data_IF_071826072340
#
_entry.id   IF_071826072340
#
_cell.length_a   1.000
_cell.length_b   1.000
_cell.length_c   1.000
_cell.angle_alpha   90.00
_cell.angle_beta   90.00
_cell.angle_gamma   90.00
#
_symmetry.space_group_name_H-M   'P 1'
#
loop_
_entity.id
_entity.type
_entity.pdbx_description
1 polymer ?
#
# COMPACT_ATOMS: atom_id res chain seq x y z
N UNK A 1 6.50 -13.00 -18.32
CA UNK A 1 8.11 -13.06 -18.06
C UNK A 1 7.11 -11.83 -16.32
N UNK A 2 6.81 -12.83 -15.80
CA UNK A 2 6.61 -11.95 -14.21
C UNK A 2 7.93 -11.64 -13.32
N UNK A 3 7.55 -10.28 -12.95
CA UNK A 3 8.58 -9.45 -12.08
C UNK A 3 9.14 -10.18 -10.79
N UNK A 4 10.01 -10.81 -10.51
CA UNK A 4 10.49 -11.69 -10.22
C UNK A 4 10.77 -11.00 -8.38
N UNK A 5 9.83 -10.81 -7.38
CA UNK A 5 10.14 -10.05 -6.31
C UNK A 5 10.33 -10.94 -5.11
N UNK A 6 10.98 -10.74 -4.26
CA UNK A 6 10.85 -11.40 -2.84
C UNK A 6 10.74 -12.49 -2.69
N UNK A 7 10.93 -13.85 -3.68
CA UNK A 7 10.66 -15.18 -2.95
C UNK A 7 12.09 -15.73 -2.45
N UNK A 8 12.39 -15.96 -1.60
CA UNK A 8 13.60 -16.74 -1.62
C UNK A 8 13.45 -18.70 -2.18
N UNK A 9 13.60 -17.98 -3.57
CA UNK A 9 13.88 -19.31 -4.24
C UNK A 9 14.79 -19.94 -3.56
N UNK A 10 14.57 -21.54 -3.21
CA UNK A 10 15.37 -22.24 -3.07
C UNK A 10 16.49 -22.72 -4.20
N UNK A 11 17.49 -22.81 -3.25
CA UNK A 11 19.06 -23.43 -3.31
C UNK A 11 18.86 -24.40 -4.96
N UNK A 12 18.94 -23.95 -6.19
CA UNK A 12 19.46 -24.62 -7.47
C UNK A 12 21.22 -23.79 -7.51
N UNK A 13 22.09 -24.90 -7.03
CA UNK A 13 23.36 -24.97 -7.83
C UNK A 13 23.37 -24.60 -9.35
N UNK A 14 23.55 -23.92 -10.02
CA UNK A 14 24.21 -24.40 -11.39
C UNK A 14 25.52 -23.73 -11.56
N UNK A 15 26.35 -24.66 -11.56
CA UNK A 15 28.12 -24.36 -11.93
C UNK A 15 28.19 -23.63 -13.44
N UNK A 16 29.10 -22.63 -13.18
CA UNK A 16 30.42 -22.51 -14.18
C UNK A 16 29.48 -21.80 -15.71
N UNK A 17 29.62 -19.99 -15.51
CA UNK A 17 30.90 -20.10 -16.45
C UNK A 17 31.56 -18.87 -16.01
N UNK A 18 32.89 -19.19 -15.99
CA UNK A 18 33.69 -18.03 -15.39
C UNK A 18 34.05 -17.54 -17.27
N UNK A 19 34.41 -16.26 -16.91
CA UNK A 19 34.76 -15.30 -18.11
C UNK A 19 33.82 -14.84 -19.03
N UNK A 20 33.32 -13.31 -18.38
CA UNK A 20 32.81 -11.85 -19.08
C UNK A 20 32.66 -11.30 -17.89
N UNK A 21 33.10 -11.17 -16.19
CA UNK A 21 32.91 -10.37 -15.15
C UNK A 21 34.03 -8.80 -15.36
N UNK A 22 33.30 -8.10 -16.14
CA UNK A 22 34.11 -6.69 -16.09
C UNK A 22 33.21 -5.53 -15.66
N UNK A 23 32.18 -5.31 -16.88
CA UNK A 23 31.22 -4.52 -16.45
C UNK A 23 29.77 -4.57 -15.90
N UNK A 24 28.89 -5.66 -17.05
CA UNK A 24 27.88 -5.56 -17.12
C UNK A 24 26.77 -6.23 -16.29
N UNK A 25 28.27 -6.87 -14.74
CA UNK A 25 27.48 -7.55 -13.29
C UNK A 25 26.96 -6.18 -12.13
N UNK A 26 27.41 -5.37 -12.82
CA UNK A 26 27.16 -3.73 -12.01
C UNK A 26 25.54 -3.96 -11.73
N UNK A 27 24.91 -4.31 -13.04
CA UNK A 27 23.48 -3.54 -13.13
C UNK A 27 22.57 -5.07 -12.81
N UNK A 28 23.05 -6.27 -12.39
CA UNK A 28 22.30 -7.03 -11.64
C UNK A 28 22.02 -7.44 -10.00
N UNK A 29 21.60 -6.17 -9.80
CA UNK A 29 21.22 -5.79 -7.98
C UNK A 29 20.43 -6.96 -7.94
N UNK A 30 20.91 -7.54 -6.55
CA UNK A 30 20.23 -8.50 -6.44
C UNK A 30 18.42 -8.39 -5.54
N UNK A 31 17.59 -8.99 -5.79
CA UNK A 31 16.38 -8.44 -5.32
C UNK A 31 16.11 -7.74 -4.24
N UNK A 32 17.08 -8.09 -3.19
CA UNK A 32 17.02 -7.66 -1.92
C UNK A 32 17.35 -6.17 -1.65
N UNK A 33 18.48 -6.00 -2.90
CA UNK A 33 19.44 -4.60 -2.78
C UNK A 33 18.53 -3.46 -3.88
N UNK A 34 17.09 -3.74 -4.02
CA UNK A 34 16.79 -2.67 -5.21
C UNK A 34 15.24 -2.06 -4.15
N UNK A 35 14.59 -3.69 -3.44
CA UNK A 35 13.90 -2.42 -2.35
C UNK A 35 15.00 -1.68 -1.25
N UNK A 36 16.18 -1.68 -0.86
CA UNK A 36 16.87 -1.33 -0.38
C UNK A 36 17.22 0.28 -0.85
N UNK A 37 17.12 0.42 -2.28
CA UNK A 37 17.63 1.56 -2.45
C UNK A 37 15.74 2.40 -2.76
N UNK A 38 14.63 2.32 -2.88
CA UNK A 38 13.65 2.64 -3.18
C UNK A 38 13.26 3.74 -2.15
N UNK A 39 13.66 3.54 -0.98
CA UNK A 39 12.94 4.50 0.30
C UNK A 39 14.26 5.57 0.20
N UNK A 40 15.24 5.29 -0.02
CA UNK A 40 16.16 6.58 0.34
C UNK A 40 16.35 7.73 -0.48
N UNK A 41 16.23 8.00 -1.85
CA UNK A 41 16.12 8.65 -2.64
C UNK A 41 15.72 10.07 -2.46
N UNK A 42 14.37 10.16 -1.39
CA UNK A 42 14.11 11.01 -0.60
C UNK A 42 14.80 12.43 -0.02
N UNK A 43 15.41 11.86 0.38
CA UNK A 43 17.02 12.38 1.09
C UNK A 43 17.77 13.07 0.77
N UNK A 44 18.21 11.75 -0.40
CA UNK A 44 19.35 11.98 -1.04
C UNK A 44 19.55 12.97 -2.27
N UNK A 45 17.98 12.82 -3.25
CA UNK A 45 17.55 13.72 -4.01
C UNK A 45 17.26 15.79 -3.16
N UNK A 46 16.92 15.26 -1.98
CA UNK A 46 16.01 16.27 -1.51
C UNK A 46 14.58 16.53 -2.27
N UNK A 47 14.13 15.72 -2.81
CA UNK A 47 12.94 15.91 -3.64
C UNK A 47 11.52 15.03 -3.13
N UNK A 48 10.70 15.52 -3.20
CA UNK A 48 9.12 14.44 -2.55
C UNK A 48 8.48 13.59 -3.58
N UNK A 49 9.22 13.78 -4.81
CA UNK A 49 9.42 13.34 -5.95
C UNK A 49 9.25 11.20 -5.65
N UNK A 50 8.34 10.61 -6.49
CA UNK A 50 8.61 8.88 -6.08
C UNK A 50 9.65 8.72 -7.32
N UNK A 51 10.20 8.09 -6.89
CA UNK A 51 11.30 7.44 -7.91
C UNK A 51 10.85 5.96 -8.46
N UNK A 52 9.85 5.06 -8.12
CA UNK A 52 8.90 4.70 -8.97
C UNK A 52 7.34 4.64 -8.90
N UNK A 53 7.08 4.50 -9.95
CA UNK A 53 5.45 5.17 -9.59
C UNK A 53 5.16 3.69 -9.94
N UNK A 54 5.09 2.45 -9.73
CA UNK A 54 5.02 0.98 -9.91
C UNK A 54 3.79 1.05 -8.73
N UNK A 55 3.82 1.54 -7.55
CA UNK A 55 2.92 2.04 -6.36
C UNK A 55 2.73 3.90 -6.45
N UNK A 56 1.65 3.95 -5.97
CA UNK A 56 1.35 5.33 -5.40
C UNK A 56 2.40 5.45 -4.53
N UNK A 57 2.86 7.04 -3.89
CA UNK A 57 3.87 7.22 -3.13
C UNK A 57 3.63 7.37 -1.87
N UNK A 58 2.35 6.93 -1.06
CA UNK A 58 1.74 7.16 -0.07
C UNK A 58 2.74 6.61 1.03
N UNK A 59 2.94 5.00 0.78
CA UNK A 59 3.64 4.50 1.37
C UNK A 59 5.27 4.55 1.86
N UNK A 60 5.81 5.42 0.46
CA UNK A 60 6.86 5.35 0.79
C UNK A 60 7.13 7.03 1.70
N UNK A 61 6.14 7.61 1.63
CA UNK A 61 6.38 8.70 2.09
C UNK A 61 6.17 8.46 3.98
N UNK A 62 5.30 7.55 4.03
CA UNK A 62 5.20 6.89 5.65
C UNK A 62 6.51 6.25 6.34
N UNK A 63 7.49 5.77 5.46
CA UNK A 63 8.64 5.05 5.50
C UNK A 63 9.64 6.52 5.47
N UNK A 64 9.78 7.26 5.13
CA UNK A 64 10.33 8.68 5.01
C UNK A 64 9.97 9.48 6.05
N UNK A 65 8.89 9.29 6.44
CA UNK A 65 8.65 10.19 7.63
C UNK A 65 9.22 9.61 8.96
N UNK A 66 8.97 7.99 8.94
CA UNK A 66 9.44 7.22 9.94
C UNK A 66 10.88 6.91 10.53
N UNK A 67 11.47 7.14 9.09
CA UNK A 67 13.04 7.37 8.94
C UNK A 67 13.53 9.11 9.87
N UNK A 68 12.33 10.34 9.41
CA UNK A 68 13.20 11.22 9.78
C UNK A 68 12.97 11.38 11.52
N UNK A 69 11.70 10.58 11.98
CA UNK A 69 11.44 10.37 13.43
C UNK A 69 12.41 9.30 14.19
N UNK A 70 12.50 8.75 13.34
CA UNK A 70 13.89 7.55 14.22
C UNK A 70 15.02 8.46 13.76
N UNK A 71 15.41 8.74 12.98
CA UNK A 71 17.37 9.66 13.31
C UNK A 71 17.22 10.85 13.93
N UNK A 72 16.27 11.32 14.56
CA UNK A 72 16.48 11.97 15.29
C UNK A 72 17.10 11.22 16.92
N UNK A 73 16.72 10.28 16.75
CA UNK A 73 16.93 9.22 17.96
C UNK A 73 18.26 9.05 17.86
N UNK A 74 19.18 7.90 16.88
CA UNK A 74 19.89 7.48 16.40
C UNK A 74 21.21 8.13 16.49
N UNK A 75 21.25 8.89 16.02
CA UNK A 75 22.17 10.41 15.15
C UNK A 75 22.78 11.09 16.65
N UNK A 76 23.85 11.21 17.74
CA UNK A 76 23.90 11.63 18.58
C UNK A 76 23.98 13.06 17.79
N UNK A 77 24.46 14.40 19.12
CA UNK A 77 24.29 15.86 18.77
C UNK A 77 25.74 16.20 18.34
N UNK A 78 26.64 15.45 17.42
CA UNK A 78 27.98 16.20 17.22
C UNK A 78 28.01 16.98 16.06
N UNK A 79 28.53 18.17 16.14
CA UNK A 79 28.41 19.15 15.20
C UNK A 79 27.92 19.81 14.01
N UNK A 80 27.44 20.94 14.16
CA UNK A 80 27.66 21.93 12.92
C UNK A 80 26.57 21.42 11.11
N UNK A 81 26.30 19.80 11.33
CA UNK A 81 25.42 19.45 10.39
C UNK A 81 23.86 19.74 10.78
N UNK A 82 23.48 20.07 9.20
CA UNK A 82 21.87 20.29 9.56
C UNK A 82 20.99 18.91 9.67
N UNK A 83 20.01 19.08 10.22
CA UNK A 83 19.10 17.63 10.54
C UNK A 83 19.13 17.14 9.30
N UNK A 84 18.62 17.98 8.31
CA UNK A 84 18.69 17.23 6.84
C UNK A 84 20.24 16.66 6.00
N UNK A 85 21.63 17.19 6.75
CA UNK A 85 22.47 16.69 6.02
C UNK A 85 22.55 15.33 6.92
N UNK A 86 22.29 14.87 8.12
CA UNK A 86 22.13 13.81 9.36
C UNK A 86 21.52 13.05 7.88
N UNK A 87 20.51 12.93 7.86
CA UNK A 87 19.23 12.21 7.10
C UNK A 87 19.71 11.27 5.60
N UNK A 88 20.64 12.82 5.54
CA UNK A 88 21.19 12.60 3.76
C UNK A 88 22.48 11.17 4.10
N UNK A 89 22.93 11.78 4.98
CA UNK A 89 24.22 11.02 5.56
C UNK A 89 23.61 9.45 5.90
N UNK A 90 22.62 8.98 6.87
CA UNK A 90 21.98 8.03 7.12
C UNK A 90 21.58 6.83 6.08
N UNK A 91 20.81 8.41 4.90
CA UNK A 91 20.70 7.51 4.04
C UNK A 91 21.61 6.92 3.23
N UNK A 92 22.91 7.06 3.12
CA UNK A 92 23.97 6.63 2.31
C UNK A 92 24.59 5.41 3.21
N UNK A 93 24.64 5.57 4.72
CA UNK A 93 25.87 5.02 5.60
C UNK A 93 24.97 3.67 5.61
N UNK A 94 23.61 3.80 5.90
CA UNK A 94 22.39 2.45 6.93
C UNK A 94 21.50 2.72 6.27
N UNK A 95 21.32 1.53 5.41
CA UNK A 95 20.22 1.73 4.52
C UNK A 95 19.09 0.53 5.43
N UNK A 96 19.32 0.46 6.41
CA UNK A 96 19.12 -1.13 7.78
C UNK A 96 17.66 -0.03 8.54
N UNK A 97 18.11 1.34 8.54
CA UNK A 97 17.27 1.58 9.20
C UNK A 97 15.96 2.11 8.38
N UNK A 98 16.05 2.20 7.33
CA UNK A 98 14.88 2.44 6.41
C UNK A 98 13.61 0.99 6.34
N UNK A 99 14.59 -0.01 6.20
CA UNK A 99 13.90 -1.14 6.32
C UNK A 99 13.39 -1.88 7.48
N UNK A 100 13.74 -1.28 8.93
CA UNK A 100 13.66 -1.55 10.23
C UNK A 100 12.15 -0.50 10.31
N UNK A 101 12.38 0.55 9.81
CA UNK A 101 10.92 1.44 9.91
C UNK A 101 9.86 0.74 9.00
N UNK A 102 10.36 0.37 7.73
CA UNK A 102 9.09 -0.29 6.72
C UNK A 102 8.58 -1.58 7.95
N UNK A 103 9.52 -2.35 8.21
CA UNK A 103 8.68 -3.82 8.61
C UNK A 103 8.20 -2.97 9.93
N UNK A 104 8.70 -1.86 10.59
CA UNK A 104 7.83 -1.39 11.86
C UNK A 104 6.23 -1.31 11.53
N UNK A 105 6.41 -0.38 10.59
CA UNK A 105 4.98 0.28 10.36
C UNK A 105 3.89 -1.21 9.60
N UNK A 106 4.54 -2.03 8.44
CA UNK A 106 4.07 -2.85 8.28
C UNK A 106 3.13 -3.77 9.09
N UNK A 107 4.60 -4.31 10.26
CA UNK A 107 3.65 -5.19 11.55
C UNK A 107 2.90 -4.81 11.99
N UNK A 108 3.31 -2.82 12.78
CA UNK A 108 1.73 -2.19 13.26
C UNK A 108 0.49 -2.28 12.49
N UNK A 109 0.42 -1.77 11.19
CA UNK A 109 -0.63 -2.30 10.17
C UNK A 109 -0.93 -3.35 10.13
N UNK A 110 -0.52 -4.56 10.22
CA UNK A 110 -0.89 -6.01 10.15
C UNK A 110 -1.84 -6.45 11.61
N UNK A 111 -1.01 -6.15 12.45
CA UNK A 111 -1.90 -6.46 13.93
C UNK A 111 -3.06 -5.53 14.18
N UNK A 112 -3.20 -4.47 13.52
CA UNK A 112 -4.46 -3.51 13.59
C UNK A 112 -5.28 -4.01 12.63
N UNK A 113 -4.89 -4.23 11.70
CA UNK A 113 -5.61 -5.50 10.70
C UNK A 113 -6.23 -6.92 11.75
N UNK A 114 -5.40 -7.31 11.90
CA UNK A 114 -6.09 -8.50 13.10
C UNK A 114 -6.92 -7.99 13.57
N UNK A 115 -7.18 -7.05 14.24
CA UNK A 115 -8.23 -6.34 15.42
C UNK A 115 -9.33 -6.23 14.89
N UNK A 116 -9.32 -5.64 13.65
CA UNK A 116 -10.38 -5.22 12.66
C UNK A 116 -10.80 -6.16 12.36
N UNK A 117 -10.20 -7.37 11.63
CA UNK A 117 -11.16 -8.79 11.17
C UNK A 117 -11.91 -9.19 11.98
N UNK A 118 -11.48 -9.05 13.41
CA UNK A 118 -12.19 -9.57 14.79
C UNK A 118 -13.23 -8.90 14.90
N UNK A 119 -13.44 -7.70 14.75
CA UNK A 119 -14.93 -6.53 14.88
C UNK A 119 -15.62 -6.89 13.47
N UNK A 120 -15.14 -6.78 12.39
CA UNK A 120 -15.94 -7.20 11.29
C UNK A 120 -16.43 -8.59 11.48
N UNK A 121 -15.73 -9.63 11.62
CA UNK A 121 -16.09 -11.06 11.88
C UNK A 121 -17.71 -10.77 12.98
N UNK A 122 -17.36 -10.47 14.15
CA UNK A 122 -18.50 -9.77 15.26
C UNK A 122 -19.77 -9.19 14.72
N UNK A 123 -19.45 -8.02 13.52
CA UNK A 123 -20.45 -7.24 13.28
C UNK A 123 -21.20 -7.87 12.22
N UNK A 124 -20.26 -9.12 11.22
CA UNK A 124 -21.06 -9.34 10.49
C UNK A 124 -22.05 -11.13 11.07
N UNK A 125 -21.78 -11.13 12.56
CA UNK A 125 -22.88 -12.20 13.06
C UNK A 125 -22.23 -12.88 13.58
N UNK A 126 -21.01 -13.51 12.92
CA UNK A 126 -20.39 -14.37 13.51
C UNK A 126 -19.80 -14.36 15.10
N UNK A 127 -20.44 -13.98 15.70
CA UNK A 127 -19.62 -13.52 17.27
C UNK A 127 -18.36 -14.55 17.89
N UNK A 128 -19.60 -16.30 17.92
CA UNK A 128 -19.12 -16.73 18.81
C UNK A 128 -17.87 -17.37 17.78
N UNK A 129 -17.54 -17.43 16.48
CA UNK A 129 -16.45 -17.72 15.48
C UNK A 129 -15.48 -16.63 15.58
N UNK A 130 -15.88 -15.67 15.74
CA UNK A 130 -14.63 -14.32 15.94
C UNK A 130 -13.39 -14.27 16.30
N UNK A 131 -13.05 -15.17 17.30
CA UNK A 131 -11.49 -15.98 17.41
C UNK A 131 -10.80 -16.60 16.62
N UNK A 132 -11.40 -17.52 16.32
CA UNK A 132 -11.40 -18.68 15.36
C UNK A 132 -10.70 -17.88 13.77
N UNK A 133 -11.37 -17.33 13.10
CA UNK A 133 -11.27 -16.76 11.95
C UNK A 133 -10.46 -15.74 12.28
N UNK A 134 -10.08 -14.99 13.48
CA UNK A 134 -8.85 -13.86 13.58
C UNK A 134 -7.42 -14.58 13.76
N UNK A 135 -7.76 -16.45 14.66
CA UNK A 135 -6.55 -16.36 14.73
C UNK A 135 -6.05 -17.39 13.90
N UNK A 136 -6.94 -17.87 12.71
CA UNK A 136 -6.66 -18.69 11.49
C UNK A 136 -5.74 -17.75 10.48
N UNK A 137 -6.07 -16.07 10.65
CA UNK A 137 -5.36 -15.02 9.82
C UNK A 137 -4.17 -14.99 10.56
N UNK A 138 -3.85 -14.75 12.19
CA UNK A 138 -3.06 -14.80 13.19
C UNK A 138 -1.84 -15.42 12.20
N UNK A 139 -1.92 -16.87 12.87
CA UNK A 139 -1.50 -17.86 11.82
C UNK A 139 -1.11 -18.23 10.40
N UNK A 140 -1.44 -17.58 10.10
CA UNK A 140 -1.31 -17.45 8.12
C UNK A 140 0.06 -16.95 7.80
N UNK A 141 0.36 -17.71 7.23
CA UNK A 141 1.80 -17.74 6.80
C UNK A 141 2.13 -16.17 6.00
N UNK A 142 0.96 -16.03 4.78
CA UNK A 142 0.94 -14.53 4.25
C UNK A 142 0.99 -13.07 5.24
N UNK A 143 0.27 -13.49 6.27
CA UNK A 143 0.17 -12.26 7.01
C UNK A 143 1.62 -12.11 7.80
N UNK A 144 1.94 -13.14 8.31
CA UNK A 144 3.59 -13.28 8.65
C UNK A 144 4.32 -12.87 7.98
N UNK A 145 4.56 -13.34 6.95
CA UNK A 145 5.92 -12.97 5.81
C UNK A 145 5.89 -11.89 5.64
N UNK A 146 4.78 -11.11 4.91
CA UNK A 146 4.33 -10.25 4.27
C UNK A 146 5.25 -8.25 4.68
N UNK A 147 4.96 -8.57 6.16
CA UNK A 147 5.23 -7.70 7.24
C UNK A 147 6.93 -7.27 7.27
N UNK A 148 7.69 -8.70 7.44
CA UNK A 148 8.99 -8.95 7.36
C UNK A 148 9.81 -8.29 6.08
N UNK A 149 9.02 -8.34 4.86
CA UNK A 149 9.76 -7.56 4.07
C UNK A 149 9.81 -6.05 3.59
N UNK A 150 8.85 -5.64 4.51
CA UNK A 150 8.82 -4.01 4.58
C UNK A 150 8.30 -3.97 2.97
N UNK A 151 6.78 -4.73 2.91
CA UNK A 151 6.36 -4.37 1.44
C UNK A 151 4.85 -3.57 2.09
N UNK A 152 4.36 -2.43 1.20
CA UNK A 152 3.38 -1.72 1.13
C UNK A 152 1.88 -2.73 1.62
N UNK A 153 2.12 -4.08 1.39
CA UNK A 153 0.56 -4.99 1.18
C UNK A 153 0.20 -5.19 2.57
N UNK A 154 0.65 -4.82 3.63
CA UNK A 154 0.10 -5.02 5.33
C UNK A 154 -0.46 -3.64 5.25
N UNK A 155 0.51 -2.27 5.03
CA UNK A 155 -0.43 -0.97 4.78
C UNK A 155 -1.93 -1.05 4.35
N UNK A 156 -1.89 -1.86 3.02
CA UNK A 156 -3.05 -0.96 2.24
C UNK A 156 -3.96 -2.29 2.95
N UNK A 157 -3.73 -3.96 3.41
CA UNK A 157 -4.94 -4.51 4.21
C UNK A 157 -5.57 -4.16 5.22
N UNK A 158 -4.78 -3.12 6.29
CA UNK A 158 -5.25 -2.69 7.03
C UNK A 158 -6.87 -1.59 6.39
N UNK A 159 -6.13 -0.37 5.89
CA UNK A 159 -7.13 0.23 5.37
C UNK A 159 -8.59 -0.41 4.54
N UNK A 160 -7.91 -1.19 3.86
CA UNK A 160 -9.01 -1.84 2.99
C UNK A 160 -9.80 -2.74 3.98
N UNK A 161 -9.23 -3.28 4.71
CA UNK A 161 -10.36 -3.72 5.48
C UNK A 161 -11.68 -3.10 6.67
N UNK A 162 -10.55 -1.94 6.73
CA UNK A 162 -11.48 -0.86 7.46
C UNK A 162 -12.57 0.08 6.41
N UNK A 163 -12.56 -0.38 5.32
CA UNK A 163 -13.27 0.42 4.32
C UNK A 163 -14.76 -0.42 4.13
N UNK A 164 -14.29 -1.81 3.78
CA UNK A 164 -15.02 -3.29 4.37
C UNK A 164 -15.93 -2.73 5.60
N UNK A 165 -15.16 -2.44 6.49
CA UNK A 165 -15.74 -2.73 7.93
C UNK A 165 -17.03 -1.29 8.32
N UNK A 166 -16.74 0.02 7.30
CA UNK A 166 -17.71 0.57 7.43
C UNK A 166 -18.16 0.51 5.93
N UNK A 167 -18.25 -0.37 4.81
CA UNK A 167 -19.29 -0.86 3.96
C UNK A 167 -20.27 -1.45 4.74
N UNK A 168 -20.06 -2.40 5.46
CA UNK A 168 -20.93 -3.12 6.61
C UNK A 168 -21.50 -2.26 7.72
N UNK A 169 -20.92 -1.67 7.98
CA UNK A 169 -21.80 -1.02 9.15
C UNK A 169 -22.62 0.13 8.06
N UNK A 170 -22.35 0.69 6.99
CA UNK A 170 -23.54 1.90 6.59
C UNK A 170 -24.47 0.49 5.95
N UNK A 171 -24.29 -0.81 5.50
CA UNK A 171 -25.43 -1.67 4.68
C UNK A 171 -26.64 -2.23 6.20
N UNK A 172 -25.74 -2.37 7.00
CA UNK A 172 -26.42 -2.64 8.52
C UNK A 172 -27.49 -1.62 9.25
N UNK A 173 -26.62 -0.56 9.05
CA UNK A 173 -27.09 0.53 10.17
C UNK A 173 -27.72 1.83 9.36
N UNK A 174 -28.16 2.88 10.00
CA UNK A 174 -28.98 4.14 9.35
C UNK A 174 -28.06 4.75 8.54
N UNK A 175 -26.70 4.54 8.12
CA UNK A 175 -26.02 5.23 6.94
C UNK A 175 -26.07 6.74 7.66
N UNK A 176 -24.90 6.79 8.14
CA UNK A 176 -24.80 8.03 8.78
C UNK A 176 -23.56 8.89 7.93
N UNK A 177 -23.74 10.13 7.77
CA UNK A 177 -23.25 10.93 6.81
C UNK A 177 -21.31 10.54 6.84
N UNK A 178 -21.52 10.28 8.78
CA UNK A 178 -19.60 10.09 8.95
C UNK A 178 -19.22 8.87 8.50
N UNK A 179 -19.98 7.79 8.13
CA UNK A 179 -19.55 6.49 8.22
C UNK A 179 -19.13 6.72 6.15
N UNK A 180 -20.11 7.49 5.89
CA UNK A 180 -19.64 7.75 3.90
C UNK A 180 -18.64 8.38 4.09
N UNK A 181 -18.41 9.65 4.46
CA UNK A 181 -17.10 10.23 4.73
C UNK A 181 -16.05 9.68 5.24
N UNK A 182 -15.76 8.82 6.51
CA UNK A 182 -14.55 7.99 6.72
C UNK A 182 -14.82 7.00 5.34
N UNK A 183 -15.31 6.38 5.22
CA UNK A 183 -14.96 4.89 3.78
C UNK A 183 -14.59 5.82 2.79
N UNK A 184 -15.10 6.91 2.07
CA UNK A 184 -14.28 7.83 1.54
C UNK A 184 -12.65 8.23 1.56
N UNK A 185 -12.99 8.50 2.56
CA UNK A 185 -11.63 8.90 2.67
C UNK A 185 -10.26 7.75 2.80
N UNK A 186 -10.92 6.64 3.65
CA UNK A 186 -10.14 5.18 3.66
C UNK A 186 -10.07 4.63 2.14
N UNK A 187 -10.74 4.86 0.78
CA UNK A 187 -10.75 3.81 0.10
C UNK A 187 -9.52 5.32 -0.39
N UNK A 188 -9.71 6.43 -0.15
CA UNK A 188 -8.60 7.63 -0.95
C UNK A 188 -7.18 6.77 -0.55
N UNK A 189 -7.20 6.65 0.39
CA UNK A 189 -5.73 6.25 1.34
C UNK A 189 -5.41 4.52 0.80
N UNK A 190 -6.37 4.04 0.39
CA UNK A 190 -5.97 2.71 -0.17
C UNK A 190 -5.62 2.98 -1.33
N UNK A 191 -6.50 3.48 -2.30
CA UNK A 191 -5.68 3.98 -3.32
C UNK A 191 -4.75 4.71 -3.45
N UNK A 192 -4.15 5.69 -2.65
CA UNK A 192 -2.93 6.46 -2.21
C UNK A 192 -1.73 5.48 -2.48
N UNK A 193 -1.90 4.45 -1.75
CA UNK A 193 -1.28 3.49 -1.59
C UNK A 193 -0.98 1.95 -2.02
N UNK A 194 -1.61 1.37 -2.96
CA UNK A 194 -1.64 0.93 -3.69
C UNK A 194 -2.69 0.65 -5.02
N UNK A 195 -3.17 0.38 -5.93
CA UNK A 195 -4.55 0.86 -7.17
C UNK A 195 -5.14 -0.54 -7.12
N UNK A 196 -4.44 -1.76 -6.77
CA UNK A 196 -5.63 -2.22 -6.81
C UNK A 196 -6.38 -3.05 -5.39
N UNK A 197 -5.58 -1.88 -4.35
CA UNK A 197 -6.64 -2.03 -2.93
C UNK A 197 -7.98 -1.18 -3.40
N UNK A 198 -8.11 -0.43 -4.38
CA UNK A 198 -8.91 0.44 -4.51
C UNK A 198 -10.45 -0.05 -4.93
N UNK A 199 -10.11 -1.36 -5.02
CA UNK A 199 -11.44 -2.13 -5.73
C UNK A 199 -11.93 -2.20 -4.38
N UNK A 200 -12.03 -1.95 -3.03
CA UNK A 200 -12.50 -1.96 -1.60
C UNK A 200 -13.43 -1.03 -1.69
N UNK A 201 -13.64 0.19 -2.49
CA UNK A 201 -14.40 1.09 -3.02
C UNK A 201 -15.91 0.62 -3.57
N UNK A 202 -16.03 -0.85 -4.28
CA UNK A 202 -17.16 -1.48 -4.79
C UNK A 202 -17.36 -2.19 -3.49
N UNK A 203 -16.94 -2.39 -2.93
CA UNK A 203 -17.54 -3.00 -1.56
C UNK A 203 -18.44 -1.37 -0.74
N UNK A 204 -18.01 -0.55 -0.66
CA UNK A 204 -18.82 0.34 -0.25
C UNK A 204 -19.63 1.14 -1.59
N UNK A 205 -19.84 1.32 -2.29
CA UNK A 205 -20.89 1.26 -4.04
C UNK A 205 -21.73 0.13 -3.52
N UNK A 206 -21.81 -1.44 -2.88
CA UNK A 206 -22.60 -2.29 -3.14
C UNK A 206 -23.44 -2.16 -1.94
N UNK A 207 -22.55 -1.76 -0.88
CA UNK A 207 -23.05 -1.52 0.59
C UNK A 207 -24.22 -0.16 0.66
N UNK A 208 -23.92 0.74 -0.15
CA UNK A 208 -24.74 1.49 -0.55
C UNK A 208 -26.32 1.42 -1.41
N UNK A 209 -26.04 0.71 -2.38
CA UNK A 209 -27.38 0.27 -3.06
C UNK A 209 -27.61 -0.31 -2.37
N UNK A 210 -27.01 -1.65 -1.69
CA UNK A 210 -28.31 -2.32 -1.34
C UNK A 210 -28.94 -2.02 0.32
N UNK A 211 -28.43 -0.87 0.32
CA UNK A 211 -29.05 -0.49 1.98
C UNK A 211 -30.31 -0.12 1.55
N UNK A 212 -31.20 -0.68 2.26
CA UNK A 212 -32.42 -0.50 2.20
C UNK A 212 -33.15 0.82 1.73
N UNK A 213 -34.19 0.99 0.35
CA UNK A 213 -34.64 1.74 0.18
C UNK A 213 -35.80 1.35 -1.03
N UNK A 214 -36.39 2.25 -0.71
CA UNK A 214 -37.88 1.65 -2.51
C UNK A 214 -37.52 2.98 -3.08
N UNK A 215 -36.40 3.38 -3.36
CA UNK A 215 -36.17 3.65 -4.75
C UNK A 215 -35.13 3.24 -6.10
N UNK A 216 -35.14 3.83 -7.23
CA UNK A 216 -34.64 3.11 -8.46
C UNK A 216 -32.85 3.56 -8.13
N UNK A 217 -32.42 2.54 -8.62
CA UNK A 217 -30.59 2.38 -8.55
C UNK A 217 -30.28 3.78 -8.84
N UNK A 218 -30.80 4.20 -10.05
CA UNK A 218 -30.17 5.11 -10.70
C UNK A 218 -30.05 6.85 -9.75
N UNK A 219 -31.29 6.53 -8.56
CA UNK A 219 -31.15 8.01 -8.15
C UNK A 219 -30.31 7.69 -7.00
N UNK A 220 -29.89 6.33 -6.63
CA UNK A 220 -28.88 6.17 -5.64
C UNK A 220 -27.52 6.24 -5.72
N UNK A 221 -27.28 5.94 -7.27
CA UNK A 221 -26.17 6.83 -7.57
C UNK A 221 -25.24 7.92 -7.34
N UNK A 222 -26.63 8.60 -7.76
CA UNK A 222 -26.61 10.49 -7.38
C UNK A 222 -26.75 10.69 -6.06
N UNK A 223 -26.87 9.89 -5.21
CA UNK A 223 -27.41 10.55 -3.81
C UNK A 223 -26.27 11.38 -2.97
N UNK A 224 -26.50 11.99 -2.70
CA UNK A 224 -25.26 13.28 -2.27
C UNK A 224 -24.33 12.49 -1.07
N UNK A 225 -24.90 11.19 -0.13
CA UNK A 225 -24.23 10.62 0.45
C UNK A 225 -22.99 9.55 0.27
N UNK A 226 -23.50 9.37 -1.49
CA UNK A 226 -22.58 7.82 -2.11
C UNK A 226 -21.43 9.41 -2.76
N UNK A 227 -21.90 10.75 -3.12
CA UNK A 227 -21.13 11.58 -3.90
C UNK A 227 -20.21 11.86 -3.49
N UNK A 228 -20.64 11.76 -1.62
CA UNK A 228 -19.74 12.07 -0.45
C UNK A 228 -18.59 11.63 -0.36
N UNK A 229 -18.88 10.30 -1.13
CA UNK A 229 -17.76 9.04 -0.72
C UNK A 229 -16.71 9.22 -1.42
N UNK A 230 -17.60 9.61 -2.70
CA UNK A 230 -16.34 9.84 -4.01
C UNK A 230 -15.41 11.20 -3.61
N UNK A 231 -16.06 12.49 -3.68
CA UNK A 231 -15.41 13.70 -3.40
C UNK A 231 -14.66 13.02 -2.02
N UNK A 232 -14.41 12.67 -1.01
CA UNK A 232 -13.85 12.40 0.05
C UNK A 232 -12.47 11.76 -0.26
N UNK A 233 -12.78 10.36 -1.20
CA UNK A 233 -11.82 9.39 -1.77
C UNK A 233 -10.97 10.14 -2.59
N UNK A 234 -11.25 11.07 -3.40
CA UNK A 234 -10.41 11.89 -4.33
C UNK A 234 -9.63 12.70 -3.50
N UNK A 235 -10.44 13.45 -2.51
CA UNK A 235 -9.20 14.79 -2.15
C UNK A 235 -8.30 13.36 -0.81
N UNK A 236 -9.15 12.34 0.18
CA UNK A 236 -7.39 11.57 0.23
C UNK A 236 -6.66 11.38 -0.14
N UNK A 237 -6.73 11.00 -1.52
CA UNK A 237 -6.03 10.21 -2.35
C UNK A 237 -4.97 11.41 -2.88
N UNK A 238 -5.54 12.69 -3.38
CA UNK A 238 -5.07 13.93 -3.46
C UNK A 238 -3.97 14.40 -2.45
N UNK A 239 -4.15 14.64 -1.29
CA UNK A 239 -3.25 14.73 -0.24
C UNK A 239 -2.51 13.87 0.10
N UNK A 240 -2.73 12.51 -0.01
CA UNK A 240 -1.83 10.97 0.69
C UNK A 240 -0.81 11.37 -0.82
N UNK A 241 -1.11 11.71 -1.89
CA UNK A 241 -0.24 11.68 -3.27
C UNK A 241 -0.43 12.61 -3.89
N UNK A 242 0.13 14.16 -3.64
CA UNK A 242 0.32 15.07 -4.40
C UNK A 242 0.22 14.87 -6.00
N UNK A 243 0.97 13.78 -6.12
CA UNK A 243 1.99 13.71 -7.26
C UNK A 243 0.91 12.87 -8.39
N UNK A 244 -0.31 13.03 -7.84
CA UNK A 244 -1.53 12.10 -8.98
C UNK A 244 -1.68 13.35 -9.95
N UNK A 245 -1.57 14.71 -9.39
CA UNK A 245 -2.01 15.95 -10.24
C UNK A 245 -0.71 16.34 -10.74
N UNK A 246 0.53 16.66 -9.95
CA UNK A 246 1.88 17.09 -10.26
C UNK A 246 2.26 16.25 -11.59
N UNK A 247 2.17 15.32 -11.90
CA UNK A 247 2.85 14.31 -12.92
C UNK A 247 2.04 12.91 -13.30
N UNK A 248 1.12 13.37 -13.96
CA UNK A 248 -0.10 12.53 -14.62
C UNK A 248 0.33 11.47 -15.56
N UNK A 249 1.03 11.98 -16.38
CA UNK A 249 1.59 11.65 -17.09
C UNK A 249 2.25 9.93 -16.78
N UNK A 250 2.87 9.94 -15.61
CA UNK A 250 4.03 9.12 -15.59
C UNK A 250 2.88 8.17 -15.19
N UNK A 251 1.66 7.93 -14.26
CA UNK A 251 1.03 7.00 -13.68
C UNK A 251 -0.09 6.87 -14.97
N UNK A 252 -0.57 7.65 -15.82
CA UNK A 252 -1.05 7.47 -17.12
C UNK A 252 -0.32 6.06 -17.98
N UNK A 253 1.12 6.52 -18.04
CA UNK A 253 1.81 5.57 -19.00
C UNK A 253 1.56 4.57 -18.47
N UNK A 254 2.39 3.96 -17.08
CA UNK A 254 2.26 2.90 -16.32
C UNK A 254 0.96 2.21 -16.51
N UNK A 255 -0.27 2.63 -16.20
CA UNK A 255 -1.66 2.00 -16.79
C UNK A 255 -1.85 1.81 -18.18
N UNK A 256 -1.60 2.46 -19.08
CA UNK A 256 -1.62 2.41 -20.56
C UNK A 256 -0.31 0.65 -20.69
N UNK A 257 0.97 0.99 -19.94
CA UNK A 257 1.52 -0.25 -20.51
C UNK A 257 0.93 -1.48 -19.53
N UNK A 258 0.43 -1.65 -18.70
CA UNK A 258 -0.36 -2.94 -18.17
C UNK A 258 -1.36 -2.93 -19.00
N UNK A 259 -2.60 -2.51 -19.59
CA UNK A 259 -3.16 -2.48 -20.37
C UNK A 259 -2.55 -3.13 -21.67
N UNK A 260 -1.59 -2.53 -22.30
CA UNK A 260 -1.10 -3.32 -23.44
C UNK A 260 -0.14 -4.39 -23.17
N UNK A 261 -0.01 -4.87 -21.88
CA UNK A 261 0.21 -5.69 -21.56
C UNK A 261 -0.15 -7.23 -20.98
N UNK A 262 -1.60 -6.66 -20.88
CA UNK A 262 -2.81 -7.35 -20.78
C UNK A 262 -3.18 -7.76 -22.11
N UNK A 263 -3.71 -7.30 -22.83
CA UNK A 263 -4.16 -7.33 -24.23
C UNK A 263 -3.33 -8.13 -24.91
N UNK A 264 -1.75 -8.29 -25.09
CA UNK A 264 -0.71 -9.32 -25.54
C UNK A 264 -0.91 -10.50 -25.03
N UNK A 265 -0.99 -10.96 -23.65
CA UNK A 265 -1.32 -11.92 -22.77
C UNK A 265 -2.68 -12.57 -23.07
N UNK A 266 -3.74 -11.76 -23.37
CA UNK A 266 -5.20 -12.10 -24.09
C UNK A 266 -5.08 -12.71 -25.35
N UNK A 267 -4.44 -12.03 -26.09
CA UNK A 267 -4.10 -12.64 -27.34
C UNK A 267 -3.08 -14.08 -27.52
N UNK A 268 -2.40 -13.94 -26.90
CA UNK A 268 -1.84 -15.25 -26.70
C UNK A 268 -2.68 -16.44 -25.92
N UNK A 269 -3.24 -16.43 -25.59
CA UNK A 269 -4.30 -17.14 -24.70
C UNK A 269 -5.12 -17.73 -26.03
N UNK A 270 -5.85 -16.63 -26.54
CA UNK A 270 -7.11 -16.83 -27.22
C UNK A 270 -6.80 -17.92 -28.53
N UNK A 271 -7.25 -18.78 -29.11
CA UNK A 271 -7.41 -19.75 -29.95
C UNK A 271 -7.72 -19.63 -31.28
#
# INVERSE_FOLDING_TARGET
MGPSWCYPGGGGRTSIDRDEAGVSGLLRSRPRDRCRRQYLNFFREATLHPTEFTYPAFFQYLVALGVTVAGGWVAPASADATYLDRLRLLSYTDPGLSVLVGRGISILADLIHIALIYQLIRRVGAGSWAWFGTLSLAVAVISVRQPHMALPDATVAMPSTLAIFYAVKILKEEGHWRDYLVAGVVCGLVLATKYNGALCALAVLAAHLLHHGDFPVWRRIVEPRLLGVGTAAVAAALLACPYFLLAPEQYLGLARYQLSSLDFALRETSP
#
